data_IF_646664843164
#
_entry.id   IF_646664843164
#
_cell.length_a   1.000
_cell.length_b   1.000
_cell.length_c   1.000
_cell.angle_alpha   90.00
_cell.angle_beta   90.00
_cell.angle_gamma   90.00
#
_symmetry.space_group_name_H-M   'P 1'
#
loop_
_entity.id
_entity.type
_entity.pdbx_description
1 polymer ?
#
# COMPACT_ATOMS: atom_id res chain seq x y z
N UNK A 1 32.61 -20.96 -41.69
CA UNK A 1 31.21 -21.23 -41.54
C UNK A 1 30.76 -20.30 -40.14
N UNK A 2 30.11 -19.34 -40.14
CA UNK A 2 30.09 -18.15 -38.89
C UNK A 2 28.45 -18.17 -39.05
N UNK A 3 27.77 -18.66 -38.35
CA UNK A 3 26.18 -18.87 -38.09
C UNK A 3 25.71 -17.54 -37.29
N UNK A 4 25.45 -16.63 -37.38
CA UNK A 4 24.97 -15.83 -36.80
C UNK A 4 23.84 -16.05 -35.87
N UNK A 5 23.89 -15.34 -34.91
CA UNK A 5 22.61 -15.95 -33.88
C UNK A 5 21.21 -14.74 -34.48
N UNK A 6 20.10 -15.22 -34.42
CA UNK A 6 18.94 -14.49 -35.08
C UNK A 6 18.58 -13.09 -33.70
N UNK A 7 18.07 -12.48 -34.11
CA UNK A 7 17.82 -11.37 -33.43
C UNK A 7 16.26 -12.03 -32.56
N UNK A 8 16.48 -11.12 -30.94
CA UNK A 8 15.50 -11.49 -30.29
C UNK A 8 14.34 -11.22 -30.64
N UNK A 9 13.27 -12.00 -30.62
CA UNK A 9 11.92 -11.69 -30.35
C UNK A 9 11.06 -10.32 -29.99
N UNK A 10 10.16 -9.71 -30.66
CA UNK A 10 9.04 -8.86 -29.32
C UNK A 10 8.95 -9.35 -28.18
N UNK A 11 9.01 -10.48 -27.49
CA UNK A 11 7.79 -10.56 -26.65
C UNK A 11 8.96 -10.39 -25.40
N UNK A 12 10.41 -9.59 -25.50
CA UNK A 12 10.98 -9.63 -24.35
C UNK A 12 11.67 -8.19 -24.15
N UNK A 13 10.49 -7.49 -24.28
CA UNK A 13 10.34 -6.15 -23.42
C UNK A 13 9.33 -5.94 -22.83
N UNK A 14 10.19 -6.63 -21.42
CA UNK A 14 10.36 -6.39 -19.95
C UNK A 14 10.56 -4.96 -19.91
N UNK A 15 10.01 -3.69 -19.57
CA UNK A 15 10.52 -2.44 -19.33
C UNK A 15 11.44 -3.25 -18.00
N UNK A 16 12.85 -3.26 -17.95
CA UNK A 16 13.94 -3.13 -17.14
C UNK A 16 13.89 -1.50 -16.87
N UNK A 17 13.08 -1.84 -15.55
CA UNK A 17 13.13 -0.68 -14.81
C UNK A 17 14.46 -0.56 -13.75
N UNK A 18 15.31 0.55 -14.03
CA UNK A 18 16.60 -0.01 -12.87
C UNK A 18 15.69 0.04 -11.54
N UNK A 19 16.82 -0.40 -11.00
CA UNK A 19 16.29 -0.99 -9.37
C UNK A 19 16.40 0.51 -8.18
N UNK A 20 17.41 1.56 -8.76
CA UNK A 20 17.03 2.38 -7.98
C UNK A 20 16.12 3.74 -8.62
N UNK A 21 15.58 3.79 -9.63
CA UNK A 21 14.15 3.95 -9.99
C UNK A 21 13.15 3.82 -9.71
N UNK A 22 13.19 2.26 -9.24
CA UNK A 22 11.96 1.65 -8.79
C UNK A 22 11.70 1.62 -7.33
N UNK A 23 12.75 1.98 -6.37
CA UNK A 23 13.05 2.80 -4.83
C UNK A 23 12.34 3.70 -4.91
N UNK A 24 12.76 4.31 -5.89
CA UNK A 24 12.47 6.01 -5.75
C UNK A 24 10.86 6.40 -5.90
N UNK A 25 10.24 5.62 -7.24
CA UNK A 25 9.02 5.22 -7.26
C UNK A 25 8.25 4.64 -5.50
N UNK A 26 8.44 3.99 -4.96
CA UNK A 26 8.04 3.43 -3.58
C UNK A 26 7.84 4.23 -2.88
N UNK A 27 9.32 4.98 -2.84
CA UNK A 27 9.66 5.69 -1.88
C UNK A 27 7.81 7.08 -2.08
N UNK A 28 7.76 7.32 -3.42
CA UNK A 28 7.52 8.64 -3.80
C UNK A 28 5.74 8.34 -3.51
N UNK A 29 5.26 6.74 -3.79
CA UNK A 29 3.82 6.33 -3.21
C UNK A 29 3.52 6.13 -1.98
N UNK A 30 4.60 6.13 -0.75
CA UNK A 30 4.66 6.08 0.69
C UNK A 30 4.59 7.55 1.03
N UNK A 31 5.37 8.55 0.20
CA UNK A 31 4.89 9.95 0.83
C UNK A 31 3.41 10.44 0.57
N UNK A 32 2.78 9.69 -0.47
CA UNK A 32 1.45 10.51 -1.14
C UNK A 32 0.64 9.19 0.53
N UNK A 33 1.31 8.36 0.24
CA UNK A 33 0.04 7.40 1.81
C UNK A 33 0.24 8.25 2.94
N UNK A 34 1.68 9.25 3.36
CA UNK A 34 1.79 9.99 4.26
C UNK A 34 0.74 11.24 4.00
N UNK A 35 0.50 11.84 3.54
CA UNK A 35 -0.39 12.85 3.07
C UNK A 35 -1.55 12.71 3.47
N UNK A 36 -2.02 11.57 2.75
CA UNK A 36 -2.86 11.16 3.66
C UNK A 36 -3.27 10.74 5.08
N UNK A 37 -2.57 10.35 5.49
CA UNK A 37 -2.32 9.82 6.93
C UNK A 37 -2.50 11.38 8.01
N UNK A 38 -2.13 12.41 6.91
CA UNK A 38 -2.25 14.12 7.93
C UNK A 38 -3.46 14.37 7.77
N UNK A 39 -4.12 13.98 7.11
CA UNK A 39 -5.68 14.10 6.64
C UNK A 39 -6.66 14.20 7.73
N UNK A 40 -6.11 12.91 8.26
CA UNK A 40 -6.90 11.95 9.58
C UNK A 40 -7.36 13.46 10.55
N UNK A 41 -9.04 12.95 11.21
CA UNK A 41 -8.91 13.63 12.59
C UNK A 41 -8.23 12.33 13.62
N UNK A 42 -7.82 13.31 14.76
CA UNK A 42 -7.09 12.55 15.55
C UNK A 42 -7.57 12.22 16.61
N UNK A 43 -7.22 10.79 17.22
CA UNK A 43 -7.74 10.56 18.72
C UNK A 43 -7.14 9.52 19.14
N UNK A 44 -7.28 10.23 20.95
CA UNK A 44 -6.03 9.30 21.54
C UNK A 44 -6.46 7.63 21.91
N UNK A 45 -7.07 7.04 20.75
CA UNK A 45 -7.56 5.44 21.17
C UNK A 45 -7.09 5.10 19.58
N UNK A 46 -6.93 5.38 18.58
CA UNK A 46 -6.84 4.85 17.19
C UNK A 46 -5.14 5.78 16.79
N UNK A 47 -4.76 5.21 15.61
CA UNK A 47 -3.59 5.80 14.81
C UNK A 47 -4.30 6.48 13.58
N UNK A 48 -3.37 7.43 13.27
CA UNK A 48 -4.00 8.34 11.85
C UNK A 48 -2.74 7.20 10.83
N UNK A 49 -3.49 6.60 10.23
CA UNK A 49 -2.64 5.84 9.21
C UNK A 49 -3.15 6.64 7.65
N UNK A 50 -2.53 6.43 6.17
CA UNK A 50 -3.09 6.67 5.46
C UNK A 50 -2.31 5.70 4.60
N UNK A 51 -3.45 5.13 3.19
CA UNK A 51 -3.25 4.07 2.46
C UNK A 51 -3.17 4.23 0.89
N UNK A 52 -2.36 3.74 0.21
CA UNK A 52 -2.63 4.06 -1.60
C UNK A 52 -2.72 2.62 -2.38
N UNK A 53 -3.50 2.66 -3.27
CA UNK A 53 -3.38 1.22 -3.90
C UNK A 53 -2.88 1.96 -5.55
N UNK A 54 -1.79 1.10 -5.93
CA UNK A 54 -1.54 1.24 -7.40
C UNK A 54 -1.48 -0.07 -7.94
N UNK A 55 -1.80 -0.09 -9.70
CA UNK A 55 -1.43 -1.24 -10.50
C UNK A 55 0.14 -0.66 -10.59
N UNK A 56 0.52 -2.27 -10.77
CA UNK A 56 1.65 -2.44 -11.29
C UNK A 56 1.95 -2.47 -12.69
N UNK A 57 1.29 -2.28 -13.27
CA UNK A 57 1.38 -1.64 -15.08
C UNK A 57 1.51 -0.22 -15.20
N UNK A 58 1.60 0.71 -13.98
CA UNK A 58 2.56 1.83 -14.40
C UNK A 58 2.53 2.63 -13.21
N UNK A 59 3.63 3.03 -12.84
CA UNK A 59 3.58 4.27 -11.43
C UNK A 59 3.05 5.17 -11.15
N UNK A 60 2.38 5.89 -12.34
CA UNK A 60 0.95 6.75 -11.67
C UNK A 60 -0.59 5.90 -12.43
N UNK A 61 -0.50 4.74 -12.16
CA UNK A 61 -1.98 3.82 -12.40
C UNK A 61 -2.44 4.10 -10.32
N UNK A 62 -2.46 5.07 -9.74
CA UNK A 62 -3.38 5.15 -8.73
C UNK A 62 -4.86 4.36 -9.08
N UNK A 63 -5.74 3.35 -8.08
CA UNK A 63 -6.63 2.59 -7.71
C UNK A 63 -7.20 3.26 -7.08
N UNK A 64 -6.86 3.77 -5.99
CA UNK A 64 -7.42 4.38 -4.60
C UNK A 64 -6.73 4.42 -3.82
N UNK A 65 -7.33 5.50 -2.63
CA UNK A 65 -6.61 6.12 -1.77
C UNK A 65 -7.48 5.63 -0.61
N UNK A 66 -6.90 5.73 0.78
CA UNK A 66 -7.97 5.45 2.09
C UNK A 66 -6.68 6.35 3.20
N UNK A 67 -7.42 7.08 4.09
CA UNK A 67 -7.01 7.40 5.43
C UNK A 67 -8.04 7.13 6.53
N UNK A 68 -7.40 6.80 8.00
CA UNK A 68 -8.08 6.64 9.01
C UNK A 68 -9.64 7.60 9.39
N UNK A 69 -10.88 6.70 9.73
CA UNK A 69 -11.76 7.46 9.45
C UNK A 69 -12.34 8.33 8.78
N UNK A 70 -12.01 7.98 6.97
CA UNK A 70 -12.32 8.55 6.21
C UNK A 70 -13.99 8.40 5.56
N UNK A 71 -14.02 7.06 5.79
CA UNK A 71 -15.85 6.51 5.76
C UNK A 71 -16.40 6.57 7.06
N UNK A 72 -17.23 6.08 6.97
CA UNK A 72 -17.99 6.32 8.39
C UNK A 72 -17.80 5.07 9.59
N UNK A 73 -17.89 5.42 10.81
CA UNK A 73 -17.16 4.59 11.60
C UNK A 73 -16.11 4.63 12.17
N UNK A 74 -15.26 3.54 12.61
CA UNK A 74 -13.90 3.54 13.50
C UNK A 74 -12.89 2.61 12.49
N UNK A 75 -13.06 2.86 10.80
CA UNK A 75 -12.75 2.71 9.60
C UNK A 75 -10.62 2.25 9.70
N UNK A 76 -10.15 2.04 9.21
CA UNK A 76 -9.18 2.15 9.04
C UNK A 76 -8.36 2.47 7.34
N UNK A 77 -7.54 3.19 7.20
CA UNK A 77 -6.92 3.22 5.83
C UNK A 77 -6.92 2.37 4.90
N UNK A 78 -6.63 0.85 5.09
CA UNK A 78 -6.54 -0.17 4.42
C UNK A 78 -7.90 -0.24 4.08
N UNK A 79 -8.56 -0.30 4.68
CA UNK A 79 -10.69 -1.04 4.84
C UNK A 79 -10.57 0.27 3.90
N UNK A 80 -10.60 1.56 3.96
CA UNK A 80 -11.07 2.22 3.71
C UNK A 80 -10.77 2.38 1.93
N UNK A 81 -9.70 1.79 1.93
CA UNK A 81 -8.94 1.89 0.00
C UNK A 81 -9.78 0.95 -0.18
N UNK A 82 -9.96 -0.39 0.05
CA UNK A 82 -10.50 -1.84 -0.26
C UNK A 82 -11.54 -1.51 -0.70
N UNK A 83 -12.62 -1.59 0.15
CA UNK A 83 -14.35 -0.43 0.29
C UNK A 83 -14.60 -0.02 -0.55
N UNK A 84 -13.29 1.57 -0.98
CA UNK A 84 -13.60 1.97 -1.86
C UNK A 84 -13.56 0.88 -3.58
N UNK A 85 -12.33 -0.09 -3.28
CA UNK A 85 -12.46 -0.64 -5.01
C UNK A 85 -12.97 -1.59 -5.16
N UNK A 86 -13.93 -2.23 -3.92
CA UNK A 86 -15.01 -2.94 -4.35
C UNK A 86 -16.28 -2.37 -4.82
N UNK A 87 -16.57 -0.99 -3.93
CA UNK A 87 -17.65 -0.34 -4.65
C UNK A 87 -17.86 0.27 -5.75
N UNK A 88 -16.39 0.83 -5.93
CA UNK A 88 -16.58 1.59 -6.85
C UNK A 88 -16.07 1.01 -8.71
N UNK A 89 -15.17 -0.17 -8.13
CA UNK A 89 -14.77 -0.54 -9.57
C UNK A 89 -14.80 -2.43 -9.59
N UNK A 90 -15.44 -2.53 -8.79
CA UNK A 90 -15.84 -4.29 -8.83
C UNK A 90 -16.85 -4.55 -9.44
N UNK A 91 -17.08 -5.22 -10.67
CA UNK A 91 -18.75 -5.82 -10.26
C UNK A 91 -19.41 -6.48 -9.03
N UNK A 92 -20.40 -6.41 -8.90
CA UNK A 92 -21.38 -7.07 -7.74
C UNK A 92 -21.75 -8.38 -8.15
N UNK A 93 -20.41 -9.71 -7.80
CA UNK A 93 -20.42 -10.80 -7.39
C UNK A 93 -21.77 -11.43 -7.84
N UNK A 94 -22.44 -10.91 -9.01
CA UNK A 94 -23.37 -11.99 -9.61
C UNK A 94 -23.25 -13.00 -10.59
N UNK A 95 -22.83 -14.46 -10.34
CA UNK A 95 -22.12 -14.88 -11.22
C UNK A 95 -21.36 -14.91 -12.64
N UNK A 96 -19.92 -15.01 -12.32
CA UNK A 96 -19.44 -15.15 -13.14
C UNK A 96 -18.81 -16.45 -12.69
N UNK A 97 -19.29 -17.41 -13.55
CA UNK A 97 -18.97 -18.93 -13.42
C UNK A 97 -17.26 -19.07 -13.73
N UNK A 98 -17.26 -20.32 -12.88
CA UNK A 98 -16.05 -21.30 -12.57
C UNK A 98 -15.16 -21.29 -14.07
N UNK A 99 -14.81 -19.95 -14.16
CA UNK A 99 -13.60 -20.36 -15.86
C UNK A 99 -11.96 -20.40 -14.75
N UNK A 100 -11.30 -21.35 -14.61
CA UNK A 100 -9.66 -21.41 -14.08
C UNK A 100 -9.12 -20.78 -15.41
N UNK A 101 -9.22 -19.82 -15.58
CA UNK A 101 -7.94 -19.31 -16.59
C UNK A 101 -6.99 -19.06 -16.06
N UNK A 102 -5.99 -19.97 -16.17
CA UNK A 102 -4.57 -20.20 -15.66
C UNK A 102 -3.81 -18.65 -16.19
N UNK A 103 -3.46 -18.13 -15.37
CA UNK A 103 -2.61 -16.90 -15.63
C UNK A 103 -2.79 -16.01 -16.60
N UNK A 104 -3.52 -15.72 -17.10
CA UNK A 104 -3.46 -14.63 -17.93
C UNK A 104 -4.79 -13.32 -17.47
N UNK A 105 -5.52 -13.40 -16.77
CA UNK A 105 -6.17 -12.10 -16.33
C UNK A 105 -6.60 -11.78 -15.22
N UNK A 106 -5.01 -11.22 -14.82
CA UNK A 106 -4.77 -10.77 -12.67
C UNK A 106 -3.99 -9.50 -13.28
N UNK A 107 -4.39 -8.31 -12.70
CA UNK A 107 -4.14 -7.02 -12.18
C UNK A 107 -3.61 -7.21 -10.92
N UNK A 108 -2.05 -6.79 -11.04
CA UNK A 108 -1.45 -6.83 -9.49
C UNK A 108 -1.49 -5.28 -9.51
N UNK A 109 -1.16 -5.78 -7.80
CA UNK A 109 -1.79 -4.40 -7.07
C UNK A 109 -0.57 -4.39 -6.25
N UNK A 110 0.16 -3.06 -5.92
CA UNK A 110 0.84 -2.83 -4.51
C UNK A 110 0.33 -1.74 -4.01
N UNK A 111 0.16 -2.27 -2.57
CA UNK A 111 -0.68 -1.75 -1.43
C UNK A 111 0.92 -0.79 -0.42
N UNK A 112 0.42 0.44 -0.47
CA UNK A 112 1.27 1.09 0.66
C UNK A 112 0.58 1.84 1.28
N UNK A 113 0.77 1.54 2.91
CA UNK A 113 0.51 1.91 4.50
C UNK A 113 1.18 2.87 4.72
N UNK A 114 1.10 3.68 5.29
CA UNK A 114 2.20 4.47 6.62
C UNK A 114 2.44 3.16 7.93
N UNK A 115 1.74 2.40 8.13
CA UNK A 115 1.33 1.38 9.23
C UNK A 115 1.79 0.22 9.01
N UNK A 116 2.18 -0.70 9.60
CA UNK A 116 1.91 -2.26 9.32
C UNK A 116 0.50 -2.63 9.77
N UNK A 117 -0.16 -3.25 8.58
CA UNK A 117 -1.35 -3.91 8.58
C UNK A 117 -1.69 -4.37 10.12
N UNK A 118 -2.41 -3.77 11.15
CA UNK A 118 -3.13 -4.48 12.13
C UNK A 118 -3.42 -5.95 11.68
N UNK A 119 -2.75 -7.04 12.65
CA UNK A 119 -3.51 -8.19 12.82
C UNK A 119 -4.41 -9.18 13.75
N UNK A 120 -5.45 -7.23 13.98
CA UNK A 120 -6.84 -7.48 14.89
C UNK A 120 -6.85 -6.28 15.32
N UNK A 121 -8.17 -5.75 15.28
CA UNK A 121 -9.12 -4.83 16.30
C UNK A 121 -9.54 -4.97 17.23
N UNK A 122 -9.71 -4.40 18.06
CA UNK A 122 -10.45 -4.18 19.37
C UNK A 122 -12.15 -3.71 18.59
N UNK A 123 -12.32 -2.84 17.65
CA UNK A 123 -13.76 -2.53 17.11
C UNK A 123 -14.36 -3.47 16.01
N UNK A 124 -13.09 -3.98 15.54
CA UNK A 124 -13.77 -5.42 14.47
C UNK A 124 -12.80 -6.48 14.38
N UNK A 125 -13.31 -7.45 14.64
CA UNK A 125 -12.98 -8.75 14.49
C UNK A 125 -12.11 -9.40 13.28
N UNK A 126 -12.00 -8.58 12.52
CA UNK A 126 -11.21 -8.78 11.24
C UNK A 126 -10.33 -7.83 10.93
N UNK A 127 -8.92 -7.65 11.30
CA UNK A 127 -7.51 -6.96 10.94
C UNK A 127 -7.23 -6.50 9.64
N UNK A 128 -6.76 -5.54 9.17
CA UNK A 128 -5.93 -5.49 7.85
C UNK A 128 -5.15 -6.36 7.27
N UNK A 129 -4.67 -6.91 7.92
CA UNK A 129 -4.24 -7.89 7.20
C UNK A 129 -5.31 -9.28 6.74
N UNK A 130 -5.76 -9.54 7.56
CA UNK A 130 -6.81 -10.54 6.97
C UNK A 130 -7.78 -9.84 6.44
N UNK A 131 -8.20 -8.51 6.16
CA UNK A 131 -8.88 -7.75 4.91
C UNK A 131 -8.13 -8.22 3.28
N UNK A 132 -6.73 -7.97 3.42
CA UNK A 132 -5.80 -7.96 2.12
C UNK A 132 -6.02 -9.72 2.13
N UNK A 133 -6.25 -10.32 2.91
CA UNK A 133 -6.06 -11.85 2.36
C UNK A 133 -7.24 -12.14 2.13
N UNK A 134 -8.64 -11.61 2.44
CA UNK A 134 -9.64 -11.84 1.87
C UNK A 134 -10.21 -11.18 0.51
N UNK A 135 -9.60 -9.93 -0.06
CA UNK A 135 -9.51 -9.58 -1.26
C UNK A 135 -8.43 -10.06 -1.68
N UNK A 136 -7.80 -11.04 -1.75
CA UNK A 136 -7.31 -11.44 -2.84
C UNK A 136 -7.86 -13.28 -3.02
N UNK A 137 -8.32 -13.55 -2.05
CA UNK A 137 -9.19 -14.61 -2.08
C UNK A 137 -10.46 -14.51 -2.90
N UNK A 138 -11.30 -13.37 -2.97
CA UNK A 138 -12.11 -12.88 -3.64
C UNK A 138 -12.02 -13.17 -5.08
N UNK A 139 -13.14 -13.26 -5.39
CA UNK A 139 -13.41 -12.84 -7.69
C UNK A 139 -13.51 -11.54 -7.54
N UNK A 140 -13.11 -10.54 -7.21
CA UNK A 140 -12.82 -9.39 -7.40
C UNK A 140 -12.59 -8.68 -8.70
N UNK A 141 -13.15 -8.50 -9.93
CA UNK A 141 -12.73 -8.35 -11.19
C UNK A 141 -13.62 -6.98 -11.31
N UNK A 142 -12.58 -5.86 -12.35
CA UNK A 142 -12.78 -4.67 -12.61
C UNK A 142 -13.71 -4.62 -13.73
N UNK A 143 -14.68 -3.50 -13.30
CA UNK A 143 -15.74 -2.95 -14.25
C UNK A 143 -14.76 -2.44 -15.74
N UNK A 144 -14.60 -3.39 -16.38
CA UNK A 144 -13.54 -3.07 -17.84
C UNK A 144 -14.26 -3.83 -18.98
N UNK A 145 -13.85 -3.38 -19.99
CA UNK A 145 -14.32 -4.66 -21.27
C UNK A 145 -13.48 -5.70 -21.25
N UNK A 146 -12.14 -6.18 -20.57
CA UNK A 146 -11.39 -7.77 -19.79
C UNK A 146 -12.22 -7.66 -18.60
N UNK A 147 -12.74 -8.77 -18.43
CA UNK A 147 -13.01 -8.93 -16.83
C UNK A 147 -11.62 -9.90 -15.81
N UNK A 148 -10.52 -9.05 -15.49
CA UNK A 148 -9.53 -8.94 -15.05
C UNK A 148 -10.03 -9.15 -13.52
N UNK A 149 -9.18 -10.29 -12.59
CA UNK A 149 -8.94 -10.22 -11.27
C UNK A 149 -7.98 -9.26 -10.73
N UNK A 150 -7.95 -8.74 -9.84
CA UNK A 150 -7.18 -7.86 -8.88
C UNK A 150 -7.00 -9.19 -7.64
N UNK A 151 -5.72 -8.84 -7.54
CA UNK A 151 -4.51 -9.25 -6.42
C UNK A 151 -3.61 -8.11 -5.68
N UNK A 152 -3.53 -7.98 -4.74
CA UNK A 152 -2.58 -7.17 -4.12
C UNK A 152 -1.14 -8.50 -3.65
N UNK A 153 -0.61 -8.41 -4.42
CA UNK A 153 0.71 -8.59 -4.22
C UNK A 153 2.00 -8.33 -3.81
N UNK A 154 2.11 -7.27 -3.46
CA UNK A 154 2.83 -6.26 -2.55
C UNK A 154 2.53 -5.37 -1.50
N UNK A 155 2.42 -5.53 -0.26
CA UNK A 155 2.57 -4.42 0.57
C UNK A 155 3.88 -3.66 0.90
N UNK A 156 3.41 -2.29 0.96
CA UNK A 156 4.81 -1.79 1.35
C UNK A 156 4.36 -0.83 2.79
N UNK A 157 5.21 -0.70 3.90
CA UNK A 157 4.93 -0.14 4.73
C UNK A 157 5.60 0.51 5.10
N UNK A 158 5.55 1.84 6.28
CA UNK A 158 6.45 2.97 6.62
C UNK A 158 6.57 2.83 7.92
N UNK A 159 6.61 2.41 8.80
CA UNK A 159 6.59 1.57 10.31
C UNK A 159 6.16 0.74 10.53
N UNK A 160 6.93 0.36 11.31
CA UNK A 160 5.95 -1.56 11.94
C UNK A 160 4.98 -0.22 13.50
N UNK A 161 3.73 -1.29 13.35
CA UNK A 161 3.06 -1.10 14.30
C UNK A 161 3.45 -1.49 15.63
N UNK A 162 3.64 0.05 16.32
CA UNK A 162 4.13 -0.19 17.91
C UNK A 162 3.12 -1.03 18.88
N UNK A 163 4.02 -1.10 19.86
CA UNK A 163 3.02 -2.19 21.17
C UNK A 163 1.89 -1.55 21.92
N UNK A 164 1.86 -0.51 21.15
CA UNK A 164 0.33 0.47 22.53
C UNK A 164 -0.67 0.32 22.50
N UNK A 165 -1.04 -0.77 21.56
CA UNK A 165 -2.72 -1.40 21.57
C UNK A 165 -2.79 -2.91 21.81
N UNK A 166 -1.86 -3.71 20.75
CA UNK A 166 -1.39 -5.06 20.43
C UNK A 166 -0.16 -5.37 20.21
N UNK A 167 0.00 -6.38 20.21
CA UNK A 167 1.25 -7.37 19.41
C UNK A 167 0.78 -7.67 17.91
N UNK A 168 1.73 -6.60 17.23
CA UNK A 168 1.14 -7.03 15.48
C UNK A 168 1.51 -7.98 15.33
N UNK A 169 0.97 -8.97 14.37
CA UNK A 169 1.33 -9.93 13.21
C UNK A 169 0.83 -10.02 12.03
N UNK A 170 0.54 -8.44 11.63
CA UNK A 170 0.12 -8.08 10.17
C UNK A 170 1.10 -9.14 9.60
N UNK A 171 2.16 -8.67 9.39
CA UNK A 171 3.26 -8.68 8.42
C UNK A 171 3.41 -10.36 8.27
N UNK A 172 3.12 -11.28 9.43
CA UNK A 172 3.69 -12.79 9.18
C UNK A 172 2.16 -13.01 8.89
N UNK A 173 1.30 -12.86 8.99
CA UNK A 173 -0.06 -13.35 8.13
C UNK A 173 -0.13 -12.87 6.71
N UNK A 174 0.02 -11.95 6.31
CA UNK A 174 0.63 -11.28 4.61
C UNK A 174 1.45 -12.47 4.04
N UNK A 175 2.50 -12.40 5.01
CA UNK A 175 4.28 -13.39 4.27
C UNK A 175 3.07 -14.62 4.33
N UNK A 176 2.56 -15.31 4.80
CA UNK A 176 2.11 -17.09 4.85
C UNK A 176 0.83 -16.60 4.13
N UNK A 177 0.33 -15.89 3.39
CA UNK A 177 -0.57 -15.97 2.57
C UNK A 177 0.17 -15.35 1.47
N UNK A 178 1.46 -15.55 1.44
CA UNK A 178 1.67 -15.21 -0.07
C UNK A 178 1.81 -13.39 -0.53
N UNK A 179 1.64 -12.78 -0.05
CA UNK A 179 1.90 -11.14 -0.10
C UNK A 179 3.23 -10.70 0.58
N UNK A 180 3.81 -10.47 -0.45
CA UNK A 180 5.49 -9.47 0.01
C UNK A 180 5.29 -8.59 1.02
N UNK A 181 5.86 -8.09 1.71
CA UNK A 181 5.56 -6.92 2.71
C UNK A 181 7.05 -7.14 3.17
N UNK A 182 7.16 -5.26 2.34
CA UNK A 182 8.53 -4.41 2.37
C UNK A 182 8.22 -3.37 3.34
N UNK A 183 9.40 -2.72 4.13
CA UNK A 183 9.51 -1.86 4.30
C UNK A 183 10.29 -0.41 3.44
N UNK A 184 9.50 0.44 2.92
CA UNK A 184 9.96 1.70 2.69
C UNK A 184 11.00 2.36 2.93
N UNK A 185 11.86 2.75 1.97
CA UNK A 185 12.98 3.73 2.40
C UNK A 185 13.57 4.52 1.90
N UNK A 186 13.78 5.98 2.76
CA UNK A 186 14.62 6.95 1.64
C UNK A 186 15.31 6.39 0.30
N UNK A 187 15.52 6.86 -0.69
CA UNK A 187 16.67 6.89 -1.58
C UNK A 187 17.79 7.08 -0.95
N UNK A 188 18.85 6.74 -1.46
CA UNK A 188 20.16 6.79 -1.06
C UNK A 188 20.85 8.60 -1.71
N UNK A 189 20.83 9.82 -0.74
CA UNK A 189 21.28 10.92 -1.02
C UNK A 189 20.08 11.99 -0.42
N UNK A 190 19.06 11.85 0.01
CA UNK A 190 17.88 12.45 0.84
C UNK A 190 18.63 13.07 2.44
N UNK A 191 19.55 13.72 2.03
CA UNK A 191 20.38 13.72 3.45
C UNK A 191 19.64 14.62 4.46
N UNK A 192 18.70 15.14 4.18
CA UNK A 192 18.05 16.16 5.46
C UNK A 192 17.33 15.23 6.47
N UNK A 193 17.03 13.81 6.55
CA UNK A 193 16.83 13.46 7.71
C UNK A 193 17.26 11.79 7.87
N UNK A 194 18.09 11.31 7.16
CA UNK A 194 19.17 9.98 6.96
C UNK A 194 18.17 8.95 6.97
N UNK A 195 18.23 7.90 6.87
CA UNK A 195 17.93 6.22 6.17
C UNK A 195 16.62 6.21 7.24
N UNK A 196 16.27 6.88 8.26
CA UNK A 196 15.21 6.56 9.39
C UNK A 196 14.35 7.30 9.58
N UNK A 197 14.48 8.83 8.81
CA UNK A 197 13.13 9.59 8.79
C UNK A 197 11.92 9.37 8.51
N UNK A 198 11.62 8.60 7.56
CA UNK A 198 10.64 8.18 6.96
C UNK A 198 9.53 7.24 7.78
N UNK A 199 10.34 6.43 8.49
CA UNK A 199 10.13 5.83 9.99
C UNK A 199 9.47 6.15 11.08
N UNK A 200 10.36 7.21 11.16
CA UNK A 200 9.89 8.31 12.41
C UNK A 200 8.92 9.10 12.46
N UNK A 201 8.87 9.55 10.37
CA UNK A 201 7.53 10.67 10.41
C UNK A 201 6.09 9.57 10.31
N UNK A 202 6.41 8.44 9.90
CA UNK A 202 5.01 7.72 9.67
C UNK A 202 4.44 7.46 10.92
N UNK A 203 5.21 6.91 12.22
CA UNK A 203 4.98 7.04 13.33
C UNK A 203 4.79 8.42 14.22
N UNK A 204 5.46 9.44 13.50
CA UNK A 204 5.07 10.70 14.23
C UNK A 204 3.64 11.26 14.34
N UNK A 205 2.99 10.78 12.34
CA UNK A 205 1.69 10.90 11.84
C UNK A 205 0.98 10.32 12.56
N UNK A 206 1.25 9.08 12.59
CA UNK A 206 0.42 7.80 13.33
C UNK A 206 -0.34 8.59 14.79
N UNK A 207 1.03 8.82 15.57
CA UNK A 207 0.52 8.98 16.91
C UNK A 207 -0.07 10.52 17.29
N UNK A 208 -0.34 11.60 15.71
CA UNK A 208 -1.03 13.18 15.82
C UNK A 208 -1.65 12.81 17.36
N UNK A 209 -1.84 13.52 18.18
CA UNK A 209 -2.71 13.77 19.41
C UNK A 209 -3.06 12.76 20.57
N UNK A 210 -1.00 12.07 20.38
CA UNK A 210 -1.87 11.47 21.55
C UNK A 210 -0.23 11.82 22.23
N UNK A 211 -0.59 11.53 23.71
CA UNK A 211 0.15 11.82 24.85
C UNK A 211 1.89 11.86 24.38
N UNK A 212 2.99 11.05 23.96
CA UNK A 212 3.92 10.41 23.81
C UNK A 212 4.03 11.15 21.80
N UNK A 213 2.76 12.08 21.24
CA UNK A 213 3.61 12.52 20.04
C UNK A 213 4.75 12.55 19.76
N UNK A 214 5.67 12.49 18.66
CA UNK A 214 7.05 13.33 18.75
C UNK A 214 6.96 14.65 18.46
N UNK A 215 8.10 15.13 19.26
CA UNK A 215 7.90 17.02 18.43
C UNK A 215 8.00 16.80 17.06
N UNK A 216 7.45 17.82 16.36
CA UNK A 216 7.94 17.98 14.34
C UNK A 216 8.94 18.08 14.74
N UNK A 217 9.94 16.93 12.97
CA UNK A 217 11.18 17.45 12.80
C UNK A 217 10.72 18.51 12.09
N UNK A 218 12.48 19.20 11.61
CA UNK A 218 12.89 20.21 11.32
C UNK A 218 11.86 20.69 9.43
N UNK A 219 11.99 21.89 9.09
CA UNK A 219 10.71 22.42 8.40
C UNK A 219 11.12 21.35 7.04
N UNK A 220 12.39 21.41 6.54
CA UNK A 220 12.86 20.84 5.53
C UNK A 220 12.54 19.67 5.43
N UNK A 221 12.73 18.12 6.29
CA UNK A 221 12.08 17.46 6.25
C UNK A 221 10.37 17.35 6.39
N UNK A 222 9.85 18.03 7.32
CA UNK A 222 7.69 18.25 6.73
C UNK A 222 8.19 18.57 5.16
N UNK A 223 8.46 18.98 4.91
CA UNK A 223 8.29 19.74 3.16
C UNK A 223 8.71 18.81 2.12
N UNK A 224 9.65 17.68 2.19
CA UNK A 224 9.88 16.77 1.45
C UNK A 224 8.67 15.74 1.38
N UNK A 225 7.72 15.44 2.48
CA UNK A 225 6.36 14.99 1.90
C UNK A 225 5.01 15.85 1.90
N UNK A 226 5.08 17.06 2.17
CA UNK A 226 4.06 17.80 2.35
C UNK A 226 4.11 18.53 0.99
N UNK A 227 5.25 18.83 -0.11
CA UNK A 227 5.55 19.56 -0.89
C UNK A 227 5.17 18.14 -2.20
N UNK A 228 5.39 17.12 -1.90
CA UNK A 228 5.30 16.01 -3.19
C UNK A 228 3.88 15.96 -4.05
N UNK A 229 4.24 15.73 -5.00
CA UNK A 229 3.28 15.71 -6.07
C UNK A 229 3.49 14.28 -6.69
N UNK A 230 1.53 13.80 -7.18
CA UNK A 230 1.61 12.38 -7.49
C UNK A 230 0.85 12.00 -8.57
#
# INVERSE_FOLDING_TARGET
>A
MSTALPPPTAAQVRSQTDPEDEEQQHYKHMLHALQLADKCIPTTTAFCVGCTIYTQSSPSSLLSTGYSRELPGNTHAEQCALDKIVDGLCLSSEKTGEGEGEGKDVVRLDLYTTMEPCSKRASDPQGCAQRIIAFNSSSHVLRSSSLKRLRIERVFQGVREPTDFQLCEGQRLLREAGVEVLTVLPPPGESAGGREWLEGECLRIAKKGHADEAAAPAEDVVRLWKDAVF
#
